data_IF_993023120154
#
_entry.id   IF_993023120154
#
_cell.length_a   1.000
_cell.length_b   1.000
_cell.length_c   1.000
_cell.angle_alpha   90.00
_cell.angle_beta   90.00
_cell.angle_gamma   90.00
#
_symmetry.space_group_name_H-M   'P 1'
#
loop_
_entity.id
_entity.type
_entity.pdbx_description
1 polymer ?
#
# COMPACT_ATOMS: atom_id res chain seq x y z
N UNK A 1 -1.29 -16.42 10.31
CA UNK A 1 -2.07 -15.91 8.90
C UNK A 1 -0.94 -15.04 8.67
N UNK A 2 -1.06 -14.28 9.05
CA UNK A 2 0.46 -12.89 8.99
C UNK A 2 1.49 -12.84 7.99
N UNK A 3 2.05 -14.01 7.95
CA UNK A 3 3.21 -14.38 7.44
C UNK A 3 3.37 -14.46 5.85
N UNK A 4 2.05 -15.23 5.40
CA UNK A 4 2.11 -15.35 4.04
C UNK A 4 1.63 -13.92 3.37
N UNK A 5 0.44 -13.30 4.00
CA UNK A 5 0.61 -11.25 3.83
C UNK A 5 1.94 -10.83 3.79
N UNK A 6 2.47 -10.87 4.94
CA UNK A 6 3.56 -9.95 5.32
C UNK A 6 5.00 -10.46 4.39
N UNK A 7 5.25 -11.70 3.16
CA UNK A 7 6.01 -12.01 2.36
C UNK A 7 5.70 -11.52 1.21
N UNK A 8 4.00 -11.65 0.75
CA UNK A 8 3.83 -11.46 -0.18
C UNK A 8 3.82 -9.52 -0.27
N UNK A 9 3.88 -8.86 0.99
CA UNK A 9 3.90 -7.34 0.88
C UNK A 9 5.48 -6.79 0.66
N UNK A 10 6.26 -7.67 1.55
CA UNK A 10 7.79 -7.29 1.59
C UNK A 10 8.26 -7.86 0.17
N UNK A 11 7.94 -8.62 -0.84
CA UNK A 11 8.30 -9.32 -1.92
C UNK A 11 7.84 -8.23 -3.35
N UNK A 12 6.17 -7.44 -3.04
CA UNK A 12 5.19 -6.42 -3.98
C UNK A 12 5.46 -4.84 -3.58
N UNK A 13 5.33 -5.03 -2.59
CA UNK A 13 5.23 -3.52 -2.20
C UNK A 13 5.87 -2.45 -2.90
N UNK A 14 7.66 -2.98 -3.21
CA UNK A 14 8.62 -2.04 -3.66
C UNK A 14 7.80 -1.94 -5.28
N UNK A 15 7.86 -3.24 -5.93
CA UNK A 15 7.87 -3.28 -7.56
C UNK A 15 6.50 -2.06 -7.86
N UNK A 16 5.28 -2.66 -6.77
CA UNK A 16 4.27 -2.14 -6.82
C UNK A 16 4.29 -0.52 -7.06
N UNK A 17 4.81 -0.08 -5.64
CA UNK A 17 4.89 1.55 -5.41
C UNK A 17 6.00 2.22 -6.23
N UNK A 18 6.92 1.32 -7.11
CA UNK A 18 7.58 2.21 -8.09
C UNK A 18 6.59 2.15 -9.45
N UNK A 19 5.99 1.16 -9.13
CA UNK A 19 4.92 1.14 -10.84
C UNK A 19 3.92 2.35 -10.43
N UNK A 20 3.59 2.47 -9.54
CA UNK A 20 2.31 3.93 -8.97
C UNK A 20 3.10 4.97 -9.18
N UNK A 21 4.02 5.11 -8.36
CA UNK A 21 5.06 6.55 -8.59
C UNK A 21 5.56 6.88 -10.21
N UNK A 22 5.90 5.50 -11.06
CA UNK A 22 6.39 5.79 -12.19
C UNK A 22 5.17 6.26 -13.16
N UNK A 23 3.70 5.90 -13.03
CA UNK A 23 3.21 5.63 -13.69
C UNK A 23 1.83 7.14 -13.37
N UNK A 24 2.36 7.71 -11.98
CA UNK A 24 1.69 9.43 -11.72
C UNK A 24 2.76 9.96 -12.69
N UNK A 25 3.93 9.84 -12.49
CA UNK A 25 4.70 10.76 -12.80
C UNK A 25 5.01 10.82 -14.35
N UNK A 26 5.01 9.72 -15.24
CA UNK A 26 5.44 9.33 -16.66
C UNK A 26 4.08 9.16 -17.56
N UNK A 27 2.76 9.26 -16.69
CA UNK A 27 1.29 8.85 -17.56
C UNK A 27 1.58 7.97 -18.86
N UNK A 28 2.48 6.97 -18.99
CA UNK A 28 2.77 6.06 -20.11
C UNK A 28 1.05 5.71 -21.26
N UNK A 29 1.46 5.49 -21.98
CA UNK A 29 0.08 4.65 -22.79
C UNK A 29 -0.76 3.60 -21.79
N UNK A 30 -1.60 3.72 -21.67
CA UNK A 30 -2.33 2.63 -20.91
C UNK A 30 -1.92 2.81 -19.43
N UNK A 31 -1.57 4.46 -19.21
CA UNK A 31 -1.67 4.21 -17.49
C UNK A 31 -2.68 3.65 -16.34
N UNK A 32 -3.87 4.08 -16.65
CA UNK A 32 -4.71 3.64 -16.25
C UNK A 32 -4.93 2.07 -15.77
N UNK A 33 -5.07 1.52 -17.34
CA UNK A 33 -4.88 0.01 -17.11
C UNK A 33 -3.48 -0.70 -15.78
N UNK A 34 -2.41 -0.03 -16.39
CA UNK A 34 -1.56 -0.18 -14.86
C UNK A 34 -2.12 -0.08 -13.58
N UNK A 35 -2.46 1.33 -13.66
CA UNK A 35 -2.95 1.36 -12.18
C UNK A 35 -3.77 0.10 -11.90
N UNK A 36 -4.80 0.07 -12.83
CA UNK A 36 -5.90 -0.70 -12.54
C UNK A 36 -5.05 -2.37 -11.70
N UNK A 37 -4.20 -2.88 -12.42
CA UNK A 37 -3.53 -3.57 -11.76
C UNK A 37 -2.17 -3.93 -10.39
N UNK A 38 -1.78 -2.42 -10.41
CA UNK A 38 -1.41 -2.16 -9.28
C UNK A 38 -2.23 -2.12 -8.34
N UNK A 39 -3.28 -1.58 -8.62
CA UNK A 39 -4.64 -1.81 -7.17
C UNK A 39 -5.06 -3.17 -6.99
N UNK A 40 -5.13 -4.05 -8.03
CA UNK A 40 -5.10 -5.91 -7.66
C UNK A 40 -4.39 -5.97 -6.95
N UNK A 41 -3.00 -5.99 -7.53
CA UNK A 41 -1.56 -6.58 -6.93
C UNK A 41 -1.59 -6.28 -5.51
N UNK A 42 -2.29 -4.70 -5.15
CA UNK A 42 -1.67 -4.23 -3.55
C UNK A 42 -3.55 -4.70 -2.86
N UNK A 43 -4.79 -5.24 -3.05
CA UNK A 43 -5.32 -5.77 -2.98
C UNK A 43 -5.40 -7.56 -2.32
N UNK A 44 -4.85 -8.14 -3.09
CA UNK A 44 -4.90 -9.55 -3.38
C UNK A 44 -3.34 -9.70 -2.66
N UNK A 45 -2.46 -8.70 -2.34
CA UNK A 45 -1.28 -9.03 -0.99
C UNK A 45 -1.68 -8.44 -0.15
N UNK A 46 -2.32 -7.36 0.28
CA UNK A 46 -2.70 -6.97 1.73
C UNK A 46 -4.15 -7.49 2.06
N UNK A 47 -5.20 -8.08 1.37
CA UNK A 47 -6.12 -8.24 1.86
C UNK A 47 -6.62 -9.44 1.58
N UNK A 48 -6.61 -9.55 0.00
CA UNK A 48 -7.34 -10.81 -0.21
C UNK A 48 -7.11 -12.12 0.05
N UNK A 49 -5.14 -12.28 -0.06
CA UNK A 49 -4.42 -13.56 0.83
C UNK A 49 -5.18 -13.77 2.30
N UNK A 50 -5.70 -12.93 3.05
CA UNK A 50 -6.30 -13.15 4.48
C UNK A 50 -7.60 -13.63 4.18
N UNK A 51 -8.70 -12.94 3.33
CA UNK A 51 -9.71 -13.54 3.15
C UNK A 51 -9.93 -14.62 2.47
N UNK A 52 -8.74 -14.74 1.50
CA UNK A 52 -8.96 -16.41 0.60
C UNK A 52 -8.87 -17.28 1.94
N UNK A 53 -8.21 -17.40 2.98
CA UNK A 53 -7.67 -18.08 4.15
C UNK A 53 -8.88 -18.14 4.87
N UNK A 54 -9.29 -16.74 5.18
CA UNK A 54 -10.33 -17.32 6.41
C UNK A 54 -11.66 -18.01 5.32
N UNK A 55 -11.65 -17.35 4.02
CA UNK A 55 -13.30 -18.48 3.28
C UNK A 55 -12.98 -19.76 3.24
N UNK A 56 -11.54 -20.50 3.16
CA UNK A 56 -10.87 -21.68 2.97
C UNK A 56 -11.34 -22.34 4.53
N UNK A 57 -11.08 -21.64 5.25
CA UNK A 57 -10.83 -22.47 7.27
C UNK A 57 -11.93 -22.48 7.70
N UNK A 58 -12.89 -20.91 7.82
CA UNK A 58 -14.15 -20.64 8.46
C UNK A 58 -15.16 -21.03 7.56
N UNK A 59 -15.41 -20.90 6.27
CA UNK A 59 -16.73 -21.22 5.21
C UNK A 59 -17.47 -20.09 5.17
N UNK A 60 -16.90 -18.73 5.75
CA UNK A 60 -17.56 -17.90 5.58
C UNK A 60 -16.70 -16.26 5.98
N UNK A 61 -16.72 -15.33 5.25
CA UNK A 61 -15.96 -14.46 5.29
C UNK A 61 -17.11 -13.21 7.06
N UNK A 62 -15.92 -13.00 7.83
CA UNK A 62 -16.38 -12.06 9.23
C UNK A 62 -16.59 -10.77 9.15
N UNK A 63 -18.21 -10.70 9.47
CA UNK A 63 -18.28 -9.36 9.52
C UNK A 63 -18.39 -8.81 10.70
N UNK A 64 -17.63 -7.33 10.92
CA UNK A 64 -17.42 -6.31 9.71
C UNK A 64 -16.09 -5.89 9.69
N UNK A 65 -15.17 -7.00 9.98
CA UNK A 65 -13.93 -6.62 10.23
C UNK A 65 -13.34 -6.37 8.37
N UNK A 66 -13.86 -6.85 7.76
CA UNK A 66 -13.39 -6.82 6.13
C UNK A 66 -12.61 -5.04 5.84
N UNK A 67 -13.69 -4.45 5.31
CA UNK A 67 -13.39 -2.64 5.55
C UNK A 67 -12.31 -2.23 5.84
N UNK A 68 -12.69 -2.61 7.48
CA UNK A 68 -11.54 -2.11 8.31
C UNK A 68 -10.10 -3.14 7.66
N UNK A 69 -10.11 -4.20 7.95
CA UNK A 69 -9.01 -5.12 7.30
C UNK A 69 -8.30 -4.25 6.50
N UNK A 70 -9.58 -4.17 5.19
CA UNK A 70 -8.68 -4.02 3.33
C UNK A 70 -8.05 -2.65 3.92
N UNK A 71 -8.75 -1.16 4.50
CA UNK A 71 -7.63 -0.19 4.58
C UNK A 71 -6.62 -0.07 5.30
N UNK A 72 -6.24 -0.98 6.16
CA UNK A 72 -5.54 -0.94 7.70
C UNK A 72 -4.17 -1.70 6.68
N UNK A 73 -4.61 -2.38 5.87
CA UNK A 73 -3.57 -3.70 5.68
C UNK A 73 -2.95 -3.16 3.92
N UNK A 74 -4.23 -2.16 2.84
CA UNK A 74 -3.64 -1.53 1.99
C UNK A 74 -3.14 -0.33 2.54
N UNK A 75 -2.97 0.56 3.26
CA UNK A 75 -2.37 1.64 4.49
C UNK A 75 -0.50 0.51 4.77
N UNK A 76 -0.79 -0.01 4.82
CA UNK A 76 0.47 -0.74 5.48
C UNK A 76 1.74 -0.89 4.28
N UNK A 77 0.40 -1.76 3.45
CA UNK A 77 1.17 -1.87 2.02
C UNK A 77 1.95 -0.68 1.38
N UNK A 78 1.40 0.15 1.12
CA UNK A 78 1.69 1.29 0.90
C UNK A 78 3.13 1.88 1.55
N UNK A 79 2.27 1.95 2.89
CA UNK A 79 3.51 2.04 3.76
C UNK A 79 5.03 1.63 3.67
N UNK A 80 4.85 0.50 3.62
CA UNK A 80 6.02 -0.99 3.33
C UNK A 80 6.98 -0.40 2.16
N UNK A 81 6.31 -0.03 1.17
CA UNK A 81 6.47 0.09 -0.36
C UNK A 81 7.08 1.40 -0.41
N UNK A 82 6.44 2.83 0.69
CA UNK A 82 7.65 3.72 0.53
C UNK A 82 9.02 3.95 1.64
N UNK A 83 8.61 2.84 3.07
CA UNK A 83 9.66 2.75 3.66
C UNK A 83 10.88 1.72 2.74
N UNK A 84 10.87 0.94 1.89
CA UNK A 84 11.81 0.07 0.84
C UNK A 84 12.30 0.85 0.09
N UNK A 85 11.66 2.17 -0.47
CA UNK A 85 12.21 3.04 -1.47
C UNK A 85 13.46 4.33 -0.29
N UNK A 86 12.80 4.23 0.77
CA UNK A 86 13.78 5.09 1.53
C UNK A 86 14.93 4.87 1.62
N UNK A 87 16.18 5.24 1.08
CA UNK A 87 17.56 5.00 1.07
C UNK A 87 18.34 5.89 1.91
N UNK A 88 17.26 7.17 2.73
CA UNK A 88 17.89 8.05 4.29
C UNK A 88 17.72 7.15 5.64
N UNK A 89 17.65 8.19 6.48
CA UNK A 89 17.69 8.20 7.60
C UNK A 89 16.27 7.97 8.14
N UNK A 90 15.57 7.06 9.10
CA UNK A 90 13.79 7.82 9.15
C UNK A 90 13.80 8.98 9.87
N UNK A 91 14.80 9.50 10.56
CA UNK A 91 14.73 10.92 10.31
C UNK A 91 14.91 11.81 9.97
N UNK A 92 15.19 11.91 8.47
CA UNK A 92 14.73 12.59 7.31
C UNK A 92 13.38 12.61 6.65
N UNK A 93 13.19 11.26 6.76
CA UNK A 93 11.78 10.77 6.22
C UNK A 93 10.89 11.94 7.09
N UNK A 94 11.00 11.23 8.40
CA UNK A 94 9.79 12.51 9.20
C UNK A 94 10.10 13.96 9.35
N UNK A 95 11.11 14.62 8.93
CA UNK A 95 11.69 15.65 8.95
C UNK A 95 11.11 16.03 7.76
N UNK A 96 10.86 15.49 6.20
CA UNK A 96 10.71 15.99 5.26
C UNK A 96 8.97 16.20 5.28
N UNK A 97 8.40 15.11 5.86
CA UNK A 97 7.08 14.84 5.82
C UNK A 97 6.30 16.11 6.79
N UNK A 98 7.10 16.31 7.71
CA UNK A 98 6.77 17.28 8.89
C UNK A 98 6.70 18.48 8.39
N UNK A 99 7.97 19.28 7.44
CA UNK A 99 7.67 19.91 6.18
C UNK A 99 7.05 20.43 5.30
N UNK A 100 7.06 19.71 4.76
CA UNK A 100 5.35 19.35 3.73
C UNK A 100 4.33 19.53 4.69
N UNK A 101 4.00 19.19 5.75
CA UNK A 101 2.76 19.09 5.88
C UNK A 101 2.47 20.62 7.18
N UNK A 102 4.01 21.22 7.22
CA UNK A 102 3.53 22.64 7.81
C UNK A 102 3.08 23.78 6.92
N UNK A 103 3.99 23.30 5.26
CA UNK A 103 3.58 24.14 4.06
C UNK A 103 2.30 24.08 4.04
N UNK A 104 1.62 22.99 3.92
CA UNK A 104 0.07 23.17 3.37
C UNK A 104 -0.20 23.21 4.51
N UNK A 105 -0.47 23.48 5.32
CA UNK A 105 -1.34 24.35 6.90
C UNK A 105 -0.87 25.52 6.85
N UNK A 106 0.16 25.94 6.36
CA UNK A 106 0.43 27.76 6.09
C UNK A 106 -0.03 28.16 5.12
N UNK A 107 -0.29 27.23 4.19
CA UNK A 107 -1.10 27.66 2.67
C UNK A 107 -2.60 27.56 2.44
N UNK A 108 -2.93 27.34 3.82
CA UNK A 108 -4.50 27.54 3.84
C UNK A 108 -5.06 28.92 4.96
N UNK A 109 -4.26 29.66 5.30
CA UNK A 109 -4.23 30.99 5.88
C UNK A 109 -4.65 31.83 5.05
#
# INVERSE_FOLDING_TARGET
>A
MSIIMSVLTYIFAPWTLKSVYYLIQKRPKHWVRSLVICSIVIYVCASGSYELYNWWHLGYWPPPTYWVNLWYSSCAFIAAGILWKFEGTLKELLGGLLKDFKKVSEAKE
#
